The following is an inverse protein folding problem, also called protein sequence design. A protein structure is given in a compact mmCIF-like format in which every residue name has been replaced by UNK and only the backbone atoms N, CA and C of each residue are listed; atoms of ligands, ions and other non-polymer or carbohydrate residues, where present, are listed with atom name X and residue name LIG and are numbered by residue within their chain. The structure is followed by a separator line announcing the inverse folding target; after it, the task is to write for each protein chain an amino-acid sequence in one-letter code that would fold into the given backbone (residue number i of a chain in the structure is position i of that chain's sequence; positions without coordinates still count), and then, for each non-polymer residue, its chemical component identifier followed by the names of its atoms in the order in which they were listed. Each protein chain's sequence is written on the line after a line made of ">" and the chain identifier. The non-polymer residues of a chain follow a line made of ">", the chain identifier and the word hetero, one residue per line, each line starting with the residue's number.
data_IF_733237074797
#
_entry.id   IF_733237074797
#
_cell.length_a   1.000
_cell.length_b   1.000
_cell.length_c   1.000
_cell.angle_alpha   90.00
_cell.angle_beta   90.00
_cell.angle_gamma   90.00
#
_symmetry.space_group_name_H-M   'P 1'
#
loop_
_entity.id
_entity.type
_entity.pdbx_description
1 polymer ?
#
# COMPACT_ATOMS: atom_id res chain seq x y z
N UNK A 1 37.84 -2.32 6.09
CA UNK A 1 38.91 -1.56 7.27
C UNK A 1 37.81 -0.34 7.85
N UNK A 2 37.86 -0.69 8.99
CA UNK A 2 36.81 0.46 10.06
C UNK A 2 37.41 1.87 9.58
N UNK A 3 36.77 2.68 8.97
CA UNK A 3 36.87 4.07 9.33
C UNK A 3 37.22 5.03 10.46
N UNK A 4 38.48 5.34 10.82
CA UNK A 4 38.91 6.13 11.79
C UNK A 4 37.54 7.31 11.79
N UNK A 5 37.21 7.53 13.03
CA UNK A 5 36.23 9.14 13.45
C UNK A 5 36.90 10.10 13.02
N UNK A 6 38.39 10.27 13.54
CA UNK A 6 39.25 11.45 13.26
C UNK A 6 39.63 11.57 11.76
N UNK A 7 39.90 10.42 10.79
CA UNK A 7 40.29 10.86 9.38
C UNK A 7 38.72 11.91 9.08
N UNK A 8 37.39 11.00 9.16
CA UNK A 8 36.31 11.70 8.81
C UNK A 8 36.47 12.96 9.45
N UNK A 9 36.22 12.93 10.59
CA UNK A 9 36.67 14.72 11.28
C UNK A 9 37.12 15.75 10.37
N UNK A 10 39.04 15.12 10.46
CA UNK A 10 39.70 16.18 9.59
C UNK A 10 39.46 16.24 7.72
N UNK A 11 38.11 15.65 7.63
CA UNK A 11 37.77 15.80 6.25
C UNK A 11 36.60 17.04 6.28
N UNK A 12 35.78 17.21 7.49
CA UNK A 12 34.19 17.62 8.24
C UNK A 12 35.06 19.07 8.42
N UNK A 13 35.98 18.83 8.85
CA UNK A 13 36.22 20.30 9.74
C UNK A 13 38.11 21.03 9.23
N UNK A 14 37.98 21.98 9.47
CA UNK A 14 39.26 22.39 9.87
C UNK A 14 40.22 21.23 9.87
N UNK A 15 41.49 21.00 9.94
CA UNK A 15 42.48 20.34 9.84
C UNK A 15 42.76 20.78 10.93
N UNK A 16 43.28 21.86 11.40
CA UNK A 16 43.69 22.61 12.70
C UNK A 16 42.88 22.63 14.07
N UNK A 17 41.27 22.10 13.41
CA UNK A 17 40.52 21.83 14.88
C UNK A 17 40.68 20.44 15.37
N UNK A 18 41.27 20.23 16.55
CA UNK A 18 41.14 19.44 17.41
C UNK A 18 39.46 18.14 18.02
N UNK A 19 40.03 16.97 17.58
CA UNK A 19 38.57 16.08 17.35
C UNK A 19 37.80 16.24 18.83
N UNK A 20 36.64 16.12 18.21
CA UNK A 20 35.40 16.36 19.51
C UNK A 20 34.38 15.06 19.40
N UNK A 21 34.87 14.45 20.24
CA UNK A 21 33.90 12.93 20.03
C UNK A 21 32.48 12.89 20.41
N UNK A 22 31.65 14.67 21.58
CA UNK A 22 30.72 14.88 21.09
C UNK A 22 30.37 15.63 20.25
N UNK A 23 30.39 16.60 19.59
CA UNK A 23 30.32 16.99 18.01
C UNK A 23 30.14 16.03 17.18
N UNK A 24 31.33 15.26 17.24
CA UNK A 24 31.34 14.17 15.85
C UNK A 24 30.05 12.91 16.00
N UNK A 25 29.74 12.57 17.13
CA UNK A 25 28.42 12.33 17.65
C UNK A 25 27.12 12.82 17.07
N UNK A 26 26.92 13.75 17.58
CA UNK A 26 25.72 15.33 16.87
C UNK A 26 26.13 14.82 16.08
N UNK A 27 26.93 15.47 15.02
CA UNK A 27 27.19 15.51 13.37
C UNK A 27 26.57 13.98 12.74
N UNK A 28 27.02 13.05 13.23
CA UNK A 28 26.46 11.44 13.01
C UNK A 28 25.14 11.33 13.23
N UNK A 29 24.59 12.01 14.02
CA UNK A 29 23.12 11.87 14.43
C UNK A 29 22.35 12.68 13.54
N UNK A 30 22.53 13.77 13.34
CA UNK A 30 21.98 14.91 12.12
C UNK A 30 21.91 14.34 10.55
N UNK A 31 23.15 13.72 10.64
CA UNK A 31 23.46 12.81 8.76
C UNK A 31 22.39 11.78 9.02
N UNK A 32 22.18 11.41 9.92
CA UNK A 32 21.49 9.81 10.41
C UNK A 32 19.90 10.30 9.91
N UNK A 33 19.67 11.28 10.36
CA UNK A 33 18.18 11.76 10.50
C UNK A 33 17.89 12.38 8.77
N UNK A 34 19.10 13.01 7.83
CA UNK A 34 19.00 13.57 6.93
C UNK A 34 19.04 12.43 5.70
N UNK A 35 19.69 11.44 6.28
CA UNK A 35 19.22 10.08 5.49
C UNK A 35 17.90 9.65 5.47
N UNK A 36 17.54 9.33 6.80
CA UNK A 36 16.16 9.13 6.80
C UNK A 36 15.19 9.78 6.00
N UNK A 37 15.55 11.07 6.27
CA UNK A 37 14.29 12.01 5.72
C UNK A 37 14.49 11.68 3.80
N UNK A 38 15.82 11.80 3.63
CA UNK A 38 16.04 11.21 2.40
C UNK A 38 15.46 10.38 1.72
N UNK A 39 15.33 9.05 2.19
CA UNK A 39 14.53 7.95 1.95
C UNK A 39 12.95 8.17 1.90
N UNK A 40 12.59 8.55 2.86
CA UNK A 40 11.25 8.74 3.22
C UNK A 40 10.79 10.16 2.14
N UNK A 41 11.59 10.74 1.90
CA UNK A 41 10.65 11.65 0.73
C UNK A 41 10.81 11.03 -0.57
N UNK A 42 12.69 10.07 -1.43
CA UNK A 42 12.41 10.02 -2.33
C UNK A 42 11.14 8.55 -2.84
N UNK A 43 10.57 7.95 -1.66
CA UNK A 43 9.70 6.99 -1.40
C UNK A 43 8.09 8.02 -1.67
N UNK A 44 7.75 9.27 -0.83
CA UNK A 44 6.94 9.76 -1.35
C UNK A 44 7.22 10.21 -2.86
N UNK A 45 8.34 10.95 -3.38
CA UNK A 45 7.85 11.03 -4.71
C UNK A 45 8.35 10.46 -5.88
N UNK A 46 8.49 9.30 -5.52
CA UNK A 46 8.11 7.76 -6.33
C UNK A 46 6.59 7.71 -6.61
N UNK A 47 5.51 8.36 -5.33
CA UNK A 47 4.45 7.79 -5.58
C UNK A 47 3.28 8.49 -5.72
N UNK A 48 3.03 9.49 -6.84
CA UNK A 48 1.95 10.17 -7.33
C UNK A 48 0.76 9.91 -6.40
N UNK A 49 -0.03 8.50 -6.37
CA UNK A 49 -1.07 8.92 -5.89
C UNK A 49 -0.95 9.25 -4.53
N UNK A 50 0.12 8.78 -3.64
CA UNK A 50 -0.37 9.50 -2.75
C UNK A 50 0.09 10.72 -2.12
N UNK A 51 1.14 11.44 -3.15
CA UNK A 51 1.19 13.05 -3.03
C UNK A 51 -0.56 13.60 -3.73
N UNK A 52 -1.07 13.07 -4.35
CA UNK A 52 -2.38 13.40 -5.10
C UNK A 52 -3.78 13.66 -3.86
N UNK A 53 -3.27 12.35 -3.20
CA UNK A 53 -4.01 12.13 -1.70
C UNK A 53 -3.84 12.58 -0.78
N UNK A 54 -2.82 13.24 -0.16
CA UNK A 54 -1.98 14.23 0.74
C UNK A 54 -2.54 15.11 0.27
N UNK A 55 -2.24 16.11 -0.77
CA UNK A 55 -3.04 17.25 -1.08
C UNK A 55 -4.33 17.47 -1.05
N UNK A 56 -5.25 16.55 -1.10
CA UNK A 56 -6.68 16.07 -1.33
C UNK A 56 -6.82 16.55 0.56
N UNK A 57 -6.28 15.61 1.48
CA UNK A 57 -6.43 15.91 2.59
C UNK A 57 -5.91 17.72 3.37
N UNK A 58 -4.99 18.07 2.51
CA UNK A 58 -4.40 19.48 3.01
C UNK A 58 -5.53 20.86 2.71
N UNK A 59 -6.15 20.05 1.19
CA UNK A 59 -7.09 21.15 0.73
C UNK A 59 -8.04 21.39 1.80
N UNK A 60 -8.57 20.01 2.20
CA UNK A 60 -10.10 19.51 3.05
C UNK A 60 -9.67 20.86 4.47
N UNK A 61 -8.56 19.89 4.85
CA UNK A 61 -7.76 20.72 6.28
C UNK A 61 -7.81 22.26 6.26
N UNK A 62 -6.95 22.97 5.31
CA UNK A 62 -6.58 24.25 4.96
C UNK A 62 -7.99 24.87 4.42
N UNK A 63 -8.77 24.54 4.00
CA UNK A 63 -9.78 25.16 2.84
C UNK A 63 -9.38 25.98 1.88
N UNK A 64 -8.85 25.63 1.19
CA UNK A 64 -8.35 26.02 -0.31
C UNK A 64 -9.14 25.43 -1.01
N UNK A 65 -9.98 26.05 -1.32
CA UNK A 65 -11.35 25.98 -2.07
C UNK A 65 -10.59 26.31 -3.84
N UNK A 66 -9.82 26.88 -3.90
CA UNK A 66 -9.43 26.81 -4.97
C UNK A 66 -8.43 26.14 -6.28
N UNK A 67 -7.92 25.56 -4.85
CA UNK A 67 -7.23 24.42 -5.70
C UNK A 67 -8.05 22.82 -5.94
N UNK A 68 -9.08 22.73 -5.18
CA UNK A 68 -10.23 21.51 -5.14
C UNK A 68 -10.18 20.90 -6.29
N UNK A 69 -10.90 21.78 -7.07
CA UNK A 69 -11.25 20.98 -8.57
C UNK A 69 -10.09 20.60 -9.58
N UNK A 70 -9.07 21.36 -9.83
CA UNK A 70 -7.67 20.95 -10.22
C UNK A 70 -7.21 19.37 -9.54
N UNK A 71 -7.03 19.57 -8.08
CA UNK A 71 -6.37 18.27 -7.33
C UNK A 71 -7.55 16.68 -7.51
N UNK A 72 -8.77 17.12 -7.43
CA UNK A 72 -9.96 16.27 -7.44
C UNK A 72 -9.66 15.49 -8.80
N UNK A 73 -9.39 16.70 -9.72
CA UNK A 73 -9.15 15.74 -11.37
C UNK A 73 -7.72 15.33 -11.90
N UNK A 74 -6.55 15.68 -10.88
CA UNK A 74 -5.67 14.75 -11.04
C UNK A 74 -5.47 13.55 -9.87
N UNK A 75 -6.48 13.49 -9.12
CA UNK A 75 -6.10 12.29 -8.43
C UNK A 75 -6.84 11.47 -8.69
N UNK A 76 -8.04 11.81 -9.48
CA UNK A 76 -9.07 10.42 -10.15
C UNK A 76 -8.09 10.32 -11.53
N UNK A 77 -7.62 11.12 -12.05
CA UNK A 77 -6.87 10.28 -13.72
C UNK A 77 -5.27 9.69 -13.31
N UNK A 78 -4.52 9.76 -11.70
CA UNK A 78 -3.73 8.87 -11.71
C UNK A 78 -4.45 7.97 -11.29
N UNK A 79 -5.41 7.98 -10.44
CA UNK A 79 -6.22 6.33 -9.85
C UNK A 79 -6.79 5.87 -11.14
N UNK A 80 -6.81 6.21 -11.97
CA UNK A 80 -7.53 5.93 -13.77
C UNK A 80 -6.53 4.77 -14.66
N UNK A 81 -5.35 5.95 -14.51
CA UNK A 81 -3.76 5.49 -15.39
C UNK A 81 -3.01 4.77 -14.56
N UNK A 82 -3.31 3.88 -13.35
CA UNK A 82 -2.27 2.82 -12.61
C UNK A 82 -2.73 1.37 -13.61
N UNK A 83 -1.97 0.80 -13.83
CA UNK A 83 -1.66 -0.16 -14.63
C UNK A 83 -1.33 -1.35 -13.89
N UNK A 84 -0.97 -1.39 -12.44
CA UNK A 84 -0.61 -2.31 -11.52
C UNK A 84 -2.01 -2.29 -10.52
N UNK A 85 -2.62 -3.60 -10.13
CA UNK A 85 -3.98 -3.74 -9.42
C UNK A 85 -3.62 -4.85 -8.53
N UNK A 86 -2.47 -4.26 -7.43
CA UNK A 86 -2.29 -5.43 -6.25
C UNK A 86 -3.56 -4.82 -5.16
N UNK A 87 -3.17 -5.16 -4.13
CA UNK A 87 -4.22 -5.13 -2.94
C UNK A 87 -4.12 -3.41 -2.55
N UNK A 88 -2.93 -3.11 -2.62
CA UNK A 88 -2.72 -1.77 -1.83
C UNK A 88 -3.43 -0.38 -3.00
N UNK A 89 -3.48 -1.34 -4.39
CA UNK A 89 -4.37 -0.38 -5.38
C UNK A 89 -5.87 0.16 -4.82
N UNK A 90 -6.35 -1.13 -4.32
CA UNK A 90 -8.05 -0.59 -3.63
C UNK A 90 -8.04 0.07 -2.48
N UNK A 91 -6.62 0.02 -1.67
CA UNK A 91 -6.83 1.31 -0.68
C UNK A 91 -6.86 2.24 -0.76
N UNK A 92 -5.76 2.85 -2.05
CA UNK A 92 -5.56 4.30 -2.50
C UNK A 92 -6.52 4.37 -3.22
N UNK A 93 -7.70 3.88 -3.92
CA UNK A 93 -8.95 4.07 -4.51
C UNK A 93 -10.15 4.76 -3.46
N UNK A 94 -9.89 4.06 -2.24
CA UNK A 94 -10.61 4.29 -0.99
C UNK A 94 -10.40 5.62 -0.76
N UNK A 95 -9.26 5.70 -0.43
CA UNK A 95 -8.59 6.99 0.38
C UNK A 95 -8.92 7.95 -0.16
N UNK A 96 -9.04 7.92 -1.93
CA UNK A 96 -8.95 8.88 -2.66
C UNK A 96 -10.56 9.27 -3.19
N UNK A 97 -11.39 8.55 -3.25
CA UNK A 97 -12.80 8.34 -2.74
C UNK A 97 -13.73 9.01 -1.44
N UNK A 98 -12.72 8.99 -0.79
CA UNK A 98 -12.81 9.19 0.78
C UNK A 98 -12.52 10.73 0.62
N UNK A 99 -11.90 10.97 0.69
CA UNK A 99 -11.36 12.66 0.18
C UNK A 99 -12.24 13.20 -0.81
N UNK A 100 -12.16 12.32 -1.95
CA UNK A 100 -13.39 13.50 -2.71
C UNK A 100 -15.15 13.20 -2.31
N UNK A 101 -15.56 12.15 -1.22
CA UNK A 101 -16.37 12.53 -0.80
C UNK A 101 -16.39 13.67 0.30
N UNK A 102 -15.46 13.67 1.23
CA UNK A 102 -15.63 14.58 2.78
C UNK A 102 -15.42 16.17 1.29
N UNK A 103 -14.77 16.41 0.12
CA UNK A 103 -14.65 17.99 -0.23
C UNK A 103 -15.66 18.25 -0.73
N UNK A 104 -16.49 17.25 -1.63
CA UNK A 104 -17.50 17.66 -2.38
C UNK A 104 -19.20 18.06 -1.09
N UNK A 105 -19.08 17.44 0.00
CA UNK A 105 -19.78 17.29 0.83
C UNK A 105 -20.48 18.96 1.04
N UNK A 106 -18.79 19.50 1.55
CA UNK A 106 -19.31 21.10 1.63
C UNK A 106 -19.43 21.91 0.63
N UNK A 107 -19.40 21.70 -0.26
CA UNK A 107 -20.23 22.07 -1.44
C UNK A 107 -22.07 22.01 -2.22
N UNK A 108 -22.34 20.85 -1.98
CA UNK A 108 -23.30 20.13 -2.27
C UNK A 108 -24.67 20.10 -1.42
N UNK A 109 -25.35 20.62 -2.01
CA UNK A 109 -26.82 20.61 -1.26
C UNK A 109 -27.06 19.34 -1.61
N UNK A 110 -27.91 18.46 -0.72
CA UNK A 110 -28.40 16.91 -0.67
C UNK A 110 -29.06 15.99 -1.86
N UNK A 111 -28.79 16.89 -3.18
CA UNK A 111 -29.11 15.86 -4.53
C UNK A 111 -27.77 15.23 -5.36
N UNK A 112 -26.71 15.21 -5.27
CA UNK A 112 -25.34 14.86 -6.02
C UNK A 112 -25.37 13.34 -5.68
N UNK A 113 -25.27 12.66 -6.30
CA UNK A 113 -25.14 11.03 -6.21
C UNK A 113 -23.70 10.93 -5.78
N UNK A 114 -24.17 10.43 -4.49
CA UNK A 114 -22.84 10.14 -3.70
C UNK A 114 -21.69 8.78 -3.99
N UNK A 115 -20.52 9.46 -3.40
CA UNK A 115 -19.77 7.70 -4.33
C UNK A 115 -19.22 7.13 -3.13
N UNK A 116 -20.29 6.76 -2.08
CA UNK A 116 -20.31 6.24 -1.13
C UNK A 116 -19.99 4.56 -0.94
N UNK A 117 -20.48 3.95 -2.34
CA UNK A 117 -20.85 2.95 -3.04
C UNK A 117 -19.77 2.30 -3.37
N UNK A 118 -18.61 3.35 -3.94
CA UNK A 118 -17.35 2.97 -4.08
C UNK A 118 -16.34 3.01 -3.56
N UNK A 119 -16.37 4.07 -1.94
CA UNK A 119 -16.04 4.14 -1.07
C UNK A 119 -15.93 2.46 -0.02
N UNK A 120 -16.80 2.07 -0.51
CA UNK A 120 -17.71 0.71 0.81
C UNK A 120 -16.61 -0.52 -0.02
N UNK A 121 -16.82 -0.59 -1.76
CA UNK A 121 -16.65 -1.17 -2.55
C UNK A 121 -15.25 -1.80 -2.61
N UNK A 122 -14.31 0.05 -2.61
CA UNK A 122 -12.70 -0.27 -2.46
C UNK A 122 -12.26 -0.69 -1.28
N UNK A 123 -12.85 -0.62 -0.30
CA UNK A 123 -12.57 -0.38 0.89
C UNK A 123 -12.49 -2.06 1.13
N UNK A 124 -13.73 -3.00 0.59
CA UNK A 124 -14.21 -4.26 1.26
C UNK A 124 -13.10 -5.00 -0.09
N UNK A 125 -12.75 -4.48 -1.11
CA UNK A 125 -12.15 -5.15 -1.83
C UNK A 125 -10.31 -5.38 -1.44
N UNK A 126 -9.83 -4.49 -0.84
CA UNK A 126 -8.71 -4.32 -0.11
C UNK A 126 -8.24 -5.56 0.78
N UNK A 127 -9.67 -4.98 1.76
CA UNK A 127 -9.70 -5.83 3.09
C UNK A 127 -9.47 -7.34 2.05
N UNK A 128 -10.40 -8.03 1.87
CA UNK A 128 -10.90 -9.14 1.16
C UNK A 128 -9.54 -9.73 0.57
N UNK A 129 -8.73 -8.92 -0.14
CA UNK A 129 -7.40 -9.44 -0.57
C UNK A 129 -6.47 -9.37 0.40
N UNK A 130 -5.91 -8.35 0.92
CA UNK A 130 -5.44 -8.73 2.41
C UNK A 130 -5.77 -9.32 2.77
N UNK A 131 -6.77 -9.79 3.53
CA UNK A 131 -6.91 -10.71 4.61
C UNK A 131 -7.02 -12.22 3.87
N UNK A 132 -6.89 -12.27 2.52
CA UNK A 132 -6.74 -13.98 1.93
C UNK A 132 -5.34 -14.24 1.89
N UNK A 133 -4.44 -12.73 1.68
CA UNK A 133 -2.97 -12.66 1.38
C UNK A 133 -2.39 -13.46 2.83
N UNK A 134 -2.76 -12.68 3.82
CA UNK A 134 -2.36 -13.43 5.25
C UNK A 134 -2.70 -14.48 5.22
N UNK A 135 -4.01 -15.13 5.34
CA UNK A 135 -4.11 -16.44 5.40
C UNK A 135 -3.37 -17.36 5.01
N UNK A 136 -3.19 -16.84 3.24
CA UNK A 136 -2.13 -18.06 2.70
C UNK A 136 -0.49 -18.03 3.21
N UNK A 137 -0.46 -16.42 3.82
CA UNK A 137 0.82 -16.63 4.79
C UNK A 137 1.05 -17.53 5.89
N UNK A 138 0.06 -17.11 6.57
CA UNK A 138 -0.18 -18.06 7.89
C UNK A 138 0.13 -19.78 7.97
N UNK A 139 -0.83 -20.36 6.55
CA UNK A 139 -0.74 -21.61 6.34
C UNK A 139 0.58 -21.75 6.03
N UNK A 140 1.03 -21.21 5.28
CA UNK A 140 2.71 -21.28 4.71
C UNK A 140 3.49 -21.56 5.81
N UNK A 141 3.55 -20.72 7.03
CA UNK A 141 3.95 -20.57 7.96
C UNK A 141 4.02 -21.86 9.09
N UNK A 142 2.37 -22.19 9.11
CA UNK A 142 2.32 -23.63 9.88
C UNK A 142 2.88 -24.65 9.55
N UNK A 143 2.54 -24.97 8.19
CA UNK A 143 3.28 -25.74 7.44
C UNK A 143 4.85 -26.02 7.50
N UNK A 144 5.80 -24.74 7.92
CA UNK A 144 7.07 -24.46 8.04
C UNK A 144 7.77 -24.89 9.34
N UNK A 145 6.91 -24.29 10.41
CA UNK A 145 7.28 -24.18 12.00
C UNK A 145 6.52 -24.56 12.41
N UNK A 146 5.49 -25.17 11.93
CA UNK A 146 4.67 -25.93 13.52
C UNK A 146 3.79 -24.88 14.15
N UNK A 147 3.33 -23.83 13.70
CA UNK A 147 2.81 -22.74 15.26
C UNK A 147 1.39 -22.74 14.32
N UNK A 148 0.85 -22.81 15.28
CA UNK A 148 -0.59 -22.33 15.34
C UNK A 148 -0.84 -21.06 15.60
N UNK A 149 -1.58 -20.53 14.63
CA UNK A 149 -2.31 -19.18 14.12
C UNK A 149 -3.64 -19.12 14.34
N UNK A 150 -4.83 -18.07 14.68
CA UNK A 150 -6.06 -17.93 14.58
C UNK A 150 -5.69 -17.15 13.73
N UNK A 151 -7.27 -17.27 12.70
CA UNK A 151 -7.83 -17.01 11.40
C UNK A 151 -9.05 -17.06 11.73
N UNK A 152 -9.37 -15.83 12.09
CA UNK A 152 -10.49 -15.52 12.13
C UNK A 152 -11.23 -15.03 10.93
N UNK A 153 -12.94 -15.55 10.69
CA UNK A 153 -13.35 -14.68 9.68
C UNK A 153 -13.03 -15.84 8.38
N UNK A 154 -12.64 -17.01 8.70
CA UNK A 154 -11.85 -17.46 7.55
C UNK A 154 -12.50 -17.93 6.65
N UNK A 155 -13.68 -18.89 7.24
CA UNK A 155 -15.00 -19.34 6.62
C UNK A 155 -15.72 -18.50 5.61
N UNK A 156 -15.91 -17.10 6.67
CA UNK A 156 -17.18 -16.16 6.15
C UNK A 156 -16.70 -15.50 4.57
N UNK A 157 -15.18 -15.16 5.16
CA UNK A 157 -14.84 -14.85 4.02
C UNK A 157 -14.30 -15.46 2.45
N UNK A 158 -14.15 -16.92 2.67
CA UNK A 158 -14.32 -18.20 2.21
C UNK A 158 -15.70 -18.31 1.09
N UNK A 159 -16.75 -18.28 1.75
CA UNK A 159 -18.17 -18.40 1.53
C UNK A 159 -18.45 -16.74 1.12
N UNK A 160 -18.01 -15.83 1.21
CA UNK A 160 -18.37 -14.57 0.64
C UNK A 160 -18.18 -14.17 -0.72
N UNK A 161 -16.53 -14.66 -1.07
CA UNK A 161 -15.79 -14.45 -2.01
C UNK A 161 -16.62 -15.71 -3.09
N UNK A 162 -16.74 -16.80 -2.94
CA UNK A 162 -17.90 -18.25 -3.57
C UNK A 162 -19.03 -17.87 -3.93
N UNK A 163 -19.76 -16.97 -3.14
CA UNK A 163 -20.75 -16.36 -3.38
C UNK A 163 -20.84 -15.15 -4.41
N UNK A 164 -20.11 -14.69 -4.88
CA UNK A 164 -20.01 -13.10 -5.30
C UNK A 164 -18.66 -13.20 -6.26
N UNK A 165 -18.58 -12.31 -7.34
CA UNK A 165 -18.04 -12.15 -8.17
C UNK A 165 -16.75 -11.03 -8.33
N UNK A 166 -15.59 -11.78 -8.14
CA UNK A 166 -14.53 -10.65 -8.37
C UNK A 166 -13.51 -11.03 -9.03
N UNK A 167 -14.07 -11.25 -10.07
CA UNK A 167 -13.09 -11.89 -11.90
C UNK A 167 -12.56 -10.60 -11.70
N UNK A 168 -13.16 -9.29 -11.70
CA UNK A 168 -12.23 -8.37 -11.83
C UNK A 168 -11.11 -7.69 -10.77
N UNK A 169 -11.04 -8.47 -10.17
CA UNK A 169 -9.98 -8.05 -8.77
C UNK A 169 -8.92 -9.37 -8.43
N UNK A 170 -8.32 -9.29 -9.50
CA UNK A 170 -6.75 -10.29 -9.46
C UNK A 170 -6.44 -10.56 -8.22
N UNK A 171 -6.18 -9.58 -7.14
CA UNK A 171 -5.61 -10.25 -5.54
C UNK A 171 -6.61 -11.24 -5.07
N UNK A 172 -7.67 -10.94 -5.27
CA UNK A 172 -8.83 -11.81 -4.53
C UNK A 172 -8.84 -12.97 -5.08
N UNK A 173 -9.10 -13.30 -6.39
CA UNK A 173 -9.01 -14.70 -6.89
C UNK A 173 -8.18 -15.14 -6.89
N UNK A 174 -6.42 -14.84 -7.23
CA UNK A 174 -5.80 -15.71 -7.18
C UNK A 174 -4.89 -15.90 -5.83
N UNK A 175 -5.48 -15.51 -4.37
CA UNK A 175 -5.44 -15.50 -3.04
C UNK A 175 -6.46 -16.98 -2.19
N UNK A 176 -7.04 -16.63 -2.70
CA UNK A 176 -8.15 -17.29 -2.79
C UNK A 176 -8.31 -18.71 -3.76
N UNK A 177 -7.45 -18.81 -4.15
CA UNK A 177 -7.57 -20.34 -5.37
C UNK A 177 -6.27 -21.02 -4.35
N UNK A 178 -5.37 -19.85 -3.77
CA UNK A 178 -3.66 -20.32 -3.37
C UNK A 178 -4.37 -20.87 -1.83
N UNK A 179 -4.79 -19.93 -0.96
CA UNK A 179 -5.77 -20.63 0.29
C UNK A 179 -6.56 -22.08 0.09
N UNK A 180 -7.53 -22.45 -1.26
CA UNK A 180 -7.95 -23.59 -1.37
C UNK A 180 -6.91 -24.90 -1.61
N UNK A 181 -5.54 -24.25 -2.35
CA UNK A 181 -4.47 -25.19 -2.65
C UNK A 181 -4.02 -25.48 -1.65
N UNK A 182 -3.77 -24.97 -0.43
CA UNK A 182 -3.85 -25.30 0.95
C UNK A 182 -4.71 -26.22 1.69
N UNK A 183 -5.81 -26.09 1.70
CA UNK A 183 -7.24 -26.85 1.97
C UNK A 183 -7.17 -28.18 2.04
N UNK A 184 -6.61 -28.38 0.13
CA UNK A 184 -7.10 -29.41 -0.42
C UNK A 184 -5.86 -29.89 -1.54
N UNK A 185 -4.49 -30.19 -0.67
CA UNK A 185 -3.35 -30.07 -1.38
C UNK A 185 -3.19 -31.50 -2.48
N UNK A 186 -4.03 -32.33 -2.41
CA UNK A 186 -4.19 -33.47 -3.32
C UNK A 186 -4.77 -33.25 -4.63
N UNK A 187 -5.72 -31.77 -5.03
CA UNK A 187 -6.60 -31.70 -5.97
C UNK A 187 -5.64 -30.83 -7.04
N UNK A 188 -5.05 -30.93 -7.69
CA UNK A 188 -4.22 -30.67 -9.09
C UNK A 188 -4.99 -29.27 -9.76
N UNK A 189 -6.34 -29.50 -9.58
CA UNK A 189 -7.31 -28.44 -10.20
C UNK A 189 -7.16 -27.20 -9.81
N UNK A 190 -6.64 -26.71 -8.45
CA UNK A 190 -6.14 -25.67 -7.59
C UNK A 190 -4.76 -25.39 -8.06
N UNK A 191 -3.81 -25.67 -8.51
CA UNK A 191 -2.75 -25.29 -8.71
C UNK A 191 -2.60 -25.35 -10.30
N UNK A 192 -3.36 -26.03 -10.89
CA UNK A 192 -3.51 -25.33 -12.94
C UNK A 192 -4.08 -23.68 -12.60
N UNK A 193 -5.57 -24.03 -11.92
CA UNK A 193 -5.96 -22.64 -11.52
C UNK A 193 -5.46 -21.08 -11.42
N UNK A 194 -4.14 -21.65 -10.49
CA UNK A 194 -3.10 -21.01 -10.18
C UNK A 194 -2.10 -20.16 -10.60
N UNK A 195 -1.77 -21.23 -11.72
CA UNK A 195 -1.12 -21.06 -12.30
C UNK A 195 -1.29 -20.22 -14.28
N UNK A 196 -2.88 -20.54 -14.01
CA UNK A 196 -3.36 -19.56 -15.53
C UNK A 196 -3.96 -18.36 -14.69
N UNK A 197 -3.90 -18.11 -13.57
CA UNK A 197 -4.45 -17.04 -13.02
C UNK A 197 -3.04 -15.72 -12.99
N UNK A 198 -2.04 -16.66 -12.26
CA UNK A 198 -1.14 -16.10 -13.04
C UNK A 198 -0.23 -15.30 -13.95
N UNK A 199 -0.19 -16.33 -15.19
CA UNK A 199 -0.32 -16.19 -16.17
C UNK A 199 -0.77 -14.88 -17.13
N UNK A 200 -2.32 -14.84 -16.44
CA UNK A 200 -3.36 -13.61 -17.43
C UNK A 200 -3.27 -12.29 -16.72
N UNK A 201 -2.66 -12.77 -15.21
CA UNK A 201 -2.46 -11.28 -14.35
C UNK A 201 -1.19 -10.93 -14.21
N UNK A 202 -0.02 -11.64 -14.78
CA UNK A 202 1.42 -11.12 -14.22
C UNK A 202 1.22 -9.52 -14.28
N UNK A 203 1.09 -9.15 -15.37
CA UNK A 203 1.09 -7.98 -15.74
C UNK A 203 0.46 -6.72 -14.91
N UNK A 204 -0.15 -7.05 -14.03
CA UNK A 204 -0.86 -5.80 -13.20
C UNK A 204 -0.12 -5.91 -11.08
N UNK A 205 0.57 -6.87 -11.44
CA UNK A 205 1.50 -6.90 -10.06
C UNK A 205 2.97 -6.68 -10.23
N UNK A 206 3.46 -6.08 -8.99
CA UNK A 206 4.62 -5.41 -8.65
C UNK A 206 5.74 -6.51 -9.02
N UNK A 207 6.83 -6.45 -9.60
CA UNK A 207 8.07 -7.39 -9.58
C UNK A 207 8.14 -8.02 -8.05
N UNK A 208 7.85 -7.73 -7.10
CA UNK A 208 8.50 -8.03 -5.56
C UNK A 208 6.96 -8.66 -4.72
N UNK A 209 5.56 -8.92 -6.13
CA UNK A 209 4.88 -9.47 -5.09
C UNK A 209 4.14 -10.78 -6.01
#
# INVERSE_FOLDING_TARGET
>A
LPIQKEAIWSVCFNKKEKFDDGRFRKLQSDLLKLVEEYYAQEVFEANPIHKAKYLLDAIYNERLEELQTSALKTAKRLSEEQKLKPASFYYYRYEIEQSTFNLTRLQTERSAKSNIEEIAENLDRFYLAEKLRYYCTILNHQHLADLNYKMLFIDEIIDHVEANDYSDTPPIVIYHQILLSYKEPNDKKHFNSIKSLIEQHIHIFPETE
#
